data_IF_481611595794
#
_entry.id   IF_481611595794
#
_cell.length_a   1.000
_cell.length_b   1.000
_cell.length_c   1.000
_cell.angle_alpha   90.00
_cell.angle_beta   90.00
_cell.angle_gamma   90.00
#
_symmetry.space_group_name_H-M   'P 1'
#
loop_
_entity.id
_entity.type
_entity.pdbx_description
1 polymer ?
#
# COMPACT_ATOMS: atom_id res chain seq x y z
N UNK A 1 -14.50 -1.71 -6.96
CA UNK A 1 -13.53 -1.99 -5.27
C UNK A 1 -13.88 -1.33 -4.14
N UNK A 2 -14.21 -1.74 -3.10
CA UNK A 2 -14.11 -1.25 -1.52
C UNK A 2 -12.89 -0.91 -1.42
N UNK A 3 -12.33 0.01 -1.01
CA UNK A 3 -10.83 0.04 -1.06
C UNK A 3 -10.34 0.63 0.54
N UNK A 4 -11.58 1.34 1.07
CA UNK A 4 -11.93 1.96 2.47
C UNK A 4 -12.39 0.61 3.31
N UNK A 5 -12.93 -0.65 2.78
CA UNK A 5 -13.19 -1.54 3.38
C UNK A 5 -11.71 -2.75 3.59
N UNK A 6 -11.15 -2.63 2.84
CA UNK A 6 -9.99 -3.25 2.31
C UNK A 6 -8.96 -2.45 3.64
N UNK A 7 -8.53 -1.36 3.42
CA UNK A 7 -7.73 -0.69 3.89
C UNK A 7 -7.95 -0.67 5.50
N UNK A 8 -9.51 -0.32 6.12
CA UNK A 8 -9.60 -1.29 7.49
C UNK A 8 -9.46 -2.13 7.66
N UNK A 9 -9.88 -3.58 7.33
CA UNK A 9 -9.10 -5.13 7.26
C UNK A 9 -8.10 -4.53 7.45
N UNK A 10 -6.70 -4.16 6.47
CA UNK A 10 -5.53 -3.97 7.14
C UNK A 10 -4.85 -3.46 8.17
N UNK A 11 -5.55 -2.57 8.71
CA UNK A 11 -5.59 -1.68 9.55
C UNK A 11 -5.74 -2.62 11.10
N UNK A 12 -7.36 -3.50 10.91
CA UNK A 12 -7.41 -4.39 11.84
C UNK A 12 -6.40 -5.53 12.33
N UNK A 13 -6.03 -6.06 11.02
CA UNK A 13 -5.04 -7.35 10.95
C UNK A 13 -3.76 -6.51 11.80
N UNK A 14 -2.97 -5.77 11.38
CA UNK A 14 -2.32 -4.90 11.50
C UNK A 14 -1.82 -4.53 13.06
N UNK A 15 -2.69 -3.80 13.60
CA UNK A 15 -3.26 -3.69 14.91
C UNK A 15 -3.68 -5.30 16.19
N UNK A 16 -3.71 -6.27 15.31
CA UNK A 16 -4.50 -7.44 15.88
C UNK A 16 -5.73 -6.94 16.57
N UNK A 17 -6.93 -6.18 15.98
CA UNK A 17 -7.80 -5.67 16.77
C UNK A 17 -8.94 -6.83 16.28
N UNK A 18 -10.03 -7.63 17.47
CA UNK A 18 -10.94 -8.20 16.64
C UNK A 18 -11.97 -7.48 16.19
N UNK A 19 -12.59 -6.46 17.01
CA UNK A 19 -14.14 -6.22 16.39
C UNK A 19 -14.02 -4.72 15.74
N UNK A 20 -15.06 -4.32 14.84
CA UNK A 20 -15.26 -3.06 14.54
C UNK A 20 -15.77 -2.00 15.11
N UNK A 21 -16.18 -2.59 16.21
CA UNK A 21 -16.60 -1.27 17.57
C UNK A 21 -14.88 -1.14 18.07
N UNK A 22 -14.08 -1.31 18.28
CA UNK A 22 -12.85 -1.43 18.58
C UNK A 22 -12.08 -0.24 17.25
N UNK A 23 -12.17 -0.67 16.51
CA UNK A 23 -12.04 -0.12 14.61
C UNK A 23 -12.38 1.43 15.04
N UNK A 24 -13.89 1.59 14.94
CA UNK A 24 -14.31 3.07 15.16
C UNK A 24 -13.89 3.71 16.30
N UNK A 25 -13.41 2.97 17.42
CA UNK A 25 -13.03 3.55 18.39
C UNK A 25 -11.92 4.69 18.05
N UNK A 26 -10.88 3.80 17.17
CA UNK A 26 -9.83 4.10 17.19
C UNK A 26 -9.09 5.38 15.77
N UNK A 27 -10.15 5.13 14.65
CA UNK A 27 -9.78 5.49 13.62
C UNK A 27 -10.55 7.12 14.20
N UNK A 28 -9.79 8.52 13.64
CA UNK A 28 -10.18 9.75 14.04
C UNK A 28 -11.46 9.81 13.27
N UNK A 29 -12.46 10.60 13.79
CA UNK A 29 -13.96 11.00 14.02
C UNK A 29 -14.55 9.66 12.66
N UNK A 30 -14.38 8.87 13.74
CA UNK A 30 -15.30 7.49 12.79
C UNK A 30 -16.02 7.11 13.87
N UNK A 31 -17.21 6.83 13.60
CA UNK A 31 -18.44 6.22 14.30
C UNK A 31 -18.87 4.93 13.64
N UNK A 32 -19.07 3.84 14.90
CA UNK A 32 -19.73 2.78 14.14
C UNK A 32 -21.27 2.94 12.56
N UNK A 33 -21.50 3.64 12.82
CA UNK A 33 -22.85 3.99 11.84
C UNK A 33 -22.09 4.25 10.45
N UNK A 34 -20.98 5.35 10.48
CA UNK A 34 -20.23 5.40 9.48
C UNK A 34 -19.35 4.12 8.96
N UNK A 35 -18.97 3.35 9.85
CA UNK A 35 -18.32 2.37 9.63
C UNK A 35 -19.38 1.19 8.93
N UNK A 36 -20.10 0.94 9.45
CA UNK A 36 -21.07 0.24 9.03
C UNK A 36 -21.05 0.39 7.82
N UNK A 37 -21.46 2.00 7.28
CA UNK A 37 -21.76 2.24 6.03
C UNK A 37 -20.98 1.91 4.98
N UNK A 38 -19.73 2.21 5.40
CA UNK A 38 -18.43 1.72 4.53
C UNK A 38 -18.13 0.04 4.27
N UNK A 39 -18.53 -0.32 5.16
CA UNK A 39 -18.50 -2.33 5.67
C UNK A 39 -19.58 -2.55 4.34
N UNK A 40 -20.84 -2.21 3.85
CA UNK A 40 -21.45 -2.66 3.12
C UNK A 40 -21.87 -2.15 1.75
N UNK A 41 -20.46 -1.05 1.96
CA UNK A 41 -20.33 -0.30 0.07
C UNK A 41 -21.38 0.54 -0.33
N UNK A 42 -21.63 1.14 0.96
CA UNK A 42 -23.22 2.14 0.31
C UNK A 42 -22.62 3.17 -0.03
N UNK A 43 -23.29 3.46 -1.51
CA UNK A 43 -22.87 4.42 -2.55
C UNK A 43 -22.18 5.86 -2.04
N UNK A 44 -21.08 6.75 -2.21
CA UNK A 44 -20.38 7.61 -1.49
C UNK A 44 -20.32 7.58 -0.40
N UNK A 45 -19.92 6.42 0.37
CA UNK A 45 -19.21 5.96 1.72
C UNK A 45 -18.23 5.52 1.37
N UNK A 46 -17.23 6.62 2.00
CA UNK A 46 -16.21 5.60 1.41
C UNK A 46 -15.09 6.67 3.06
N UNK A 47 -14.02 6.18 3.34
CA UNK A 47 -13.33 6.87 4.14
C UNK A 47 -12.91 8.28 3.42
N UNK A 48 -12.63 8.93 4.46
CA UNK A 48 -11.96 10.36 4.04
C UNK A 48 -10.67 10.02 4.14
N UNK A 49 -10.09 11.26 3.47
CA UNK A 49 -8.60 11.75 3.30
C UNK A 49 -7.93 11.55 4.64
N UNK A 50 -8.42 12.48 5.39
CA UNK A 50 -7.44 12.48 6.58
C UNK A 50 -7.63 10.81 7.33
N UNK A 51 -8.67 10.39 7.58
CA UNK A 51 -9.21 8.92 7.84
C UNK A 51 -8.15 8.10 6.88
N UNK A 52 -7.82 7.56 5.77
CA UNK A 52 -7.27 6.97 4.82
C UNK A 52 -5.35 7.27 5.36
N UNK A 53 -5.13 8.46 5.66
CA UNK A 53 -3.70 9.18 5.83
C UNK A 53 -3.15 8.29 6.83
N UNK A 54 -4.72 8.75 8.19
CA UNK A 54 -4.40 8.18 9.00
C UNK A 54 -3.77 6.57 9.53
N UNK A 55 -4.83 5.62 8.66
CA UNK A 55 -4.45 4.33 8.68
C UNK A 55 -3.28 3.99 7.89
N UNK A 56 -2.66 5.02 6.80
CA UNK A 56 -1.57 4.64 6.17
C UNK A 56 -0.45 4.59 7.27
N UNK A 57 -0.16 5.65 8.01
CA UNK A 57 0.59 6.12 9.22
C UNK A 57 0.58 4.59 9.51
N UNK A 58 -0.26 4.50 10.52
CA UNK A 58 -0.64 3.72 11.52
C UNK A 58 0.36 2.33 10.78
N UNK A 59 -0.39 1.85 9.66
CA UNK A 59 0.08 0.62 8.80
C UNK A 59 1.49 0.95 8.35
N UNK A 60 2.59 1.75 8.11
CA UNK A 60 3.77 2.08 7.48
C UNK A 60 3.28 1.81 6.06
N UNK A 61 2.42 2.38 5.96
CA UNK A 61 2.16 2.57 4.27
C UNK A 61 2.19 3.56 3.19
N UNK A 62 2.55 3.37 1.99
CA UNK A 62 2.85 4.55 0.99
C UNK A 62 1.27 5.31 0.91
N UNK A 63 1.83 6.56 1.41
CA UNK A 63 0.48 7.37 1.51
C UNK A 63 0.13 7.72 0.35
N UNK A 64 0.46 8.11 -0.89
CA UNK A 64 0.77 8.34 -1.80
C UNK A 64 -0.16 7.11 -3.10
N UNK A 65 0.05 6.24 -2.77
CA UNK A 65 -0.85 4.67 -3.26
C UNK A 65 -2.06 5.32 -2.17
N UNK A 66 -1.86 5.11 -1.17
CA UNK A 66 -3.23 4.93 -0.26
C UNK A 66 -4.40 5.81 -1.11
N UNK A 67 -3.75 7.35 -1.06
CA UNK A 67 -4.39 8.27 -1.91
C UNK A 67 -4.73 7.71 -3.14
N UNK A 68 -4.32 7.67 -4.24
CA UNK A 68 -4.92 7.04 -5.29
C UNK A 68 -5.61 6.35 -5.68
N UNK A 69 -5.76 5.22 -4.41
CA UNK A 69 -6.37 3.80 -4.35
C UNK A 69 -7.75 4.59 -4.18
N UNK A 70 -7.56 5.20 -2.50
CA UNK A 70 -9.52 5.70 -2.70
C UNK A 70 -9.56 7.34 -3.30
N UNK A 71 -9.50 7.68 -4.47
CA UNK A 71 -9.62 8.21 -5.52
C UNK A 71 -10.47 7.63 -6.33
N UNK A 72 -9.29 6.43 -6.75
CA UNK A 72 -10.00 5.60 -7.59
C UNK A 72 -11.59 5.23 -7.09
N UNK A 73 -11.46 4.72 -6.04
CA UNK A 73 -13.15 4.00 -5.32
C UNK A 73 -13.89 5.45 -5.26
N UNK A 74 -13.46 6.62 -4.97
CA UNK A 74 -14.24 7.84 -4.84
C UNK A 74 -14.82 8.37 -6.02
N UNK A 75 -14.37 8.05 -7.65
CA UNK A 75 -14.68 8.65 -9.12
C UNK A 75 -16.04 8.19 -8.97
N UNK A 76 -16.68 9.08 -9.70
CA UNK A 76 -17.84 8.70 -10.32
C UNK A 76 -18.30 7.94 -11.81
N UNK A 77 -17.08 8.17 -12.67
CA UNK A 77 -16.96 7.59 -14.01
C UNK A 77 -16.09 6.76 -14.09
N UNK A 78 -16.31 5.73 -15.00
CA UNK A 78 -15.84 4.36 -15.30
C UNK A 78 -14.11 4.74 -15.99
N UNK A 79 -14.42 5.98 -16.45
CA UNK A 79 -12.66 6.20 -17.43
C UNK A 79 -11.39 7.25 -16.16
N UNK A 80 -12.68 8.00 -15.25
CA UNK A 80 -11.80 7.95 -14.02
C UNK A 80 -11.00 7.50 -13.02
N UNK A 81 -12.12 6.32 -12.92
CA UNK A 81 -11.67 4.99 -12.05
C UNK A 81 -10.78 4.78 -12.69
N UNK A 82 -10.98 4.36 -14.02
CA UNK A 82 -9.66 3.38 -14.81
C UNK A 82 -8.08 4.71 -14.95
N UNK A 83 -8.15 5.28 -15.05
CA UNK A 83 -6.88 6.67 -15.04
C UNK A 83 -6.34 6.46 -13.59
N UNK A 84 -7.07 6.33 -12.59
CA UNK A 84 -6.66 6.43 -10.83
C UNK A 84 -5.88 4.74 -10.69
N UNK A 85 -6.59 3.91 -10.99
CA UNK A 85 -6.34 2.52 -11.14
C UNK A 85 -4.97 2.31 -12.06
N UNK A 86 -4.81 2.87 -13.14
CA UNK A 86 -3.59 2.65 -13.94
C UNK A 86 -2.14 3.75 -13.06
N UNK A 87 -3.04 5.08 -12.52
CA UNK A 87 -1.83 5.50 -11.48
C UNK A 87 -1.16 4.52 -10.37
N UNK A 88 -2.23 3.80 -9.83
CA UNK A 88 -2.29 2.92 -8.85
C UNK A 88 -1.04 1.82 -9.07
N UNK A 89 -1.40 1.25 -9.98
CA UNK A 89 -0.51 0.21 -10.90
C UNK A 89 0.93 0.68 -11.20
N UNK A 90 0.89 1.59 -11.84
CA UNK A 90 2.50 2.41 -12.09
C UNK A 90 3.24 2.90 -10.50
N UNK A 91 2.71 3.60 -9.75
CA UNK A 91 3.41 3.52 -8.84
C UNK A 91 3.63 2.19 -7.75
N UNK A 92 2.67 1.08 -7.41
CA UNK A 92 3.14 -0.08 -7.38
C UNK A 92 4.38 -0.82 -7.98
N UNK A 93 4.47 -0.53 -9.40
CA UNK A 93 5.31 -0.97 -10.04
C UNK A 93 6.81 -0.51 -9.58
N UNK A 94 6.79 0.92 -9.60
CA UNK A 94 7.87 1.40 -9.54
C UNK A 94 8.60 1.41 -8.01
N UNK A 95 7.38 1.16 -7.09
CA UNK A 95 8.38 0.36 -5.76
C UNK A 95 9.10 -0.94 -6.02
N UNK A 96 8.24 -1.66 -6.65
CA UNK A 96 8.61 -3.16 -6.62
C UNK A 96 10.13 -2.98 -7.23
N UNK A 97 10.39 -2.04 -8.39
CA UNK A 97 12.02 -2.24 -9.24
C UNK A 97 12.72 -1.99 -8.43
N UNK A 98 12.73 -0.82 -7.36
CA UNK A 98 13.61 -0.28 -6.44
C UNK A 98 14.46 -1.33 -5.85
N UNK A 99 13.35 -2.42 -4.99
CA UNK A 99 13.35 -3.68 -3.76
C UNK A 99 14.61 -4.11 -4.64
N UNK A 100 13.83 -5.05 -6.20
CA UNK A 100 14.91 -5.89 -6.71
C UNK A 100 16.40 -5.50 -7.43
N UNK A 101 16.22 -3.87 -7.41
CA UNK A 101 17.69 -3.49 -8.19
C UNK A 101 18.25 -3.75 -6.74
N UNK A 102 17.88 -3.40 -6.14
CA UNK A 102 18.98 -3.38 -4.46
C UNK A 102 19.40 -4.91 -3.72
N UNK A 103 18.68 -5.36 -4.37
CA UNK A 103 18.88 -7.22 -4.20
C UNK A 103 20.05 -7.92 -4.83
N UNK A 104 19.53 -7.21 -6.16
CA UNK A 104 20.68 -7.53 -7.52
C UNK A 104 22.44 -7.03 -7.32
N UNK A 105 21.98 -5.83 -6.83
CA UNK A 105 23.62 -4.81 -6.49
C UNK A 105 24.30 -5.87 -5.56
N UNK A 106 23.76 -6.20 -4.18
CA UNK A 106 24.27 -6.99 -3.49
C UNK A 106 24.92 -8.14 -3.54
N UNK A 107 23.25 -9.18 -4.33
CA UNK A 107 24.47 -9.85 -4.64
C UNK A 107 25.72 -10.64 -6.37
N UNK A 108 26.02 -9.25 -6.88
CA UNK A 108 26.73 -8.88 -8.16
C UNK A 108 28.07 -8.64 -7.21
N UNK A 109 28.57 -8.76 -5.93
CA UNK A 109 29.77 -8.59 -5.70
C UNK A 109 30.59 -9.64 -4.78
N UNK A 110 30.03 -10.90 -4.93
CA UNK A 110 30.46 -12.53 -4.58
C UNK A 110 30.87 -13.05 -5.73
N UNK A 111 31.90 -12.43 -7.05
CA UNK A 111 32.48 -13.37 -8.00
C UNK A 111 34.27 -13.39 -7.63
N UNK A 112 34.39 -14.63 -7.47
CA UNK A 112 35.43 -14.88 -7.31
C UNK A 112 36.69 -14.07 -8.26
N UNK A 113 37.86 -13.46 -7.91
CA UNK A 113 39.45 -13.17 -9.01
C UNK A 113 39.78 -14.47 -9.22
N UNK A 114 40.00 -14.92 -9.92
CA UNK A 114 41.12 -16.39 -10.54
C UNK A 114 42.35 -15.60 -10.36
N UNK A 115 42.99 -17.14 -9.21
CA UNK A 115 44.47 -16.28 -9.35
C UNK A 115 45.36 -16.35 -10.41
N UNK A 116 46.01 -15.07 -10.50
CA UNK A 116 47.07 -14.95 -11.54
C UNK A 116 47.64 -15.83 -11.02
N UNK A 117 48.41 -16.88 -12.35
CA UNK A 117 49.66 -17.41 -12.01
C UNK A 117 50.56 -16.68 -12.32
N UNK A 118 51.94 -16.78 -11.66
CA UNK A 118 52.91 -16.03 -11.06
C UNK A 118 53.98 -17.38 -12.17
N UNK A 119 54.01 -16.80 -13.60
CA UNK A 119 54.85 -17.30 -14.15
C UNK A 119 56.24 -17.22 -13.92
N UNK A 120 56.97 -18.27 -13.13
CA UNK A 120 58.30 -18.33 -12.84
C UNK A 120 59.08 -18.54 -14.41
N UNK A 121 59.87 -17.52 -14.47
CA UNK A 121 60.78 -18.00 -15.80
C UNK A 121 62.16 -18.32 -15.42
N UNK A 122 62.62 -19.33 -16.04
CA UNK A 122 63.77 -19.99 -15.31
C UNK A 122 64.80 -19.42 -15.54
#
# INVERSE_FOLDING_TARGET
MNFSSELIDKFKEIKGIKTDAEVAELIPEMNKGNLSKIRKGSEGRHLNEMQALWIAEQCKMDAALVLVELAAECAKTTTAQTVWHDLAKKLRATAKILVVATILMISGTSGHYPPQRIKYIP
#
